data_IF_629819029806
#
_entry.id   IF_629819029806
#
_cell.length_a   1.000
_cell.length_b   1.000
_cell.length_c   1.000
_cell.angle_alpha   90.00
_cell.angle_beta   90.00
_cell.angle_gamma   90.00
#
_symmetry.space_group_name_H-M   'P 1'
#
loop_
_entity.id
_entity.type
_entity.pdbx_description
1 polymer ?
#
# COMPACT_ATOMS: atom_id res chain seq x y z
N UNK A 1 12.23 5.63 10.34
CA UNK A 1 11.90 4.62 11.04
C UNK A 1 12.42 2.67 10.60
N UNK A 2 12.92 1.83 11.39
CA UNK A 2 13.36 0.77 10.81
C UNK A 2 12.89 -0.06 9.87
N UNK A 3 12.84 -0.91 9.39
CA UNK A 3 12.07 -1.68 8.73
C UNK A 3 11.32 -2.30 10.05
N UNK A 4 11.51 -3.06 10.70
CA UNK A 4 10.81 -3.71 11.86
C UNK A 4 9.90 -2.64 12.21
N UNK A 5 10.38 -1.55 12.61
CA UNK A 5 9.18 -1.02 13.57
C UNK A 5 8.44 -0.11 12.26
N UNK A 6 8.37 -0.38 11.14
CA UNK A 6 7.50 -0.26 9.92
C UNK A 6 6.39 -1.47 10.07
N UNK A 7 7.32 -2.39 10.29
CA UNK A 7 5.81 -4.02 9.95
C UNK A 7 5.08 -3.87 11.36
N UNK A 8 5.82 -4.06 12.40
CA UNK A 8 5.27 -3.84 13.95
C UNK A 8 4.01 -2.62 13.74
N UNK A 9 4.02 -1.22 13.23
CA UNK A 9 2.54 -0.28 12.86
C UNK A 9 1.95 -1.33 12.25
N UNK A 10 2.34 -2.08 11.03
CA UNK A 10 1.43 -2.47 10.09
C UNK A 10 0.45 -3.57 10.50
N UNK A 11 1.21 -4.88 10.62
CA UNK A 11 1.08 -6.05 10.69
C UNK A 11 -0.43 -6.15 11.79
N UNK A 12 -0.52 -5.62 12.64
CA UNK A 12 -2.04 -5.03 13.69
C UNK A 12 -3.16 -5.20 13.08
N UNK A 13 -2.86 -4.15 12.17
CA UNK A 13 -4.04 -3.59 11.18
C UNK A 13 -4.26 -4.27 10.08
N UNK A 14 -3.61 -5.23 9.80
CA UNK A 14 -3.65 -6.32 8.60
C UNK A 14 -4.44 -7.53 9.49
N UNK A 15 -4.16 -7.76 10.26
CA UNK A 15 -4.77 -9.30 11.22
C UNK A 15 -6.59 -8.43 11.16
N UNK A 16 -6.04 -7.29 11.78
CA UNK A 16 -7.75 -6.82 12.31
C UNK A 16 -8.34 -7.20 11.01
N UNK A 17 -8.07 -6.36 10.25
CA UNK A 17 -8.68 -6.32 8.69
C UNK A 17 -9.31 -7.86 8.10
N UNK A 18 -8.23 -8.82 8.14
CA UNK A 18 -8.56 -9.85 8.08
C UNK A 18 -9.21 -10.55 9.04
N UNK A 19 -9.48 -11.15 9.44
CA UNK A 19 -10.18 -11.61 11.03
C UNK A 19 -11.62 -10.96 10.57
N UNK A 20 -11.79 -9.35 10.69
CA UNK A 20 -12.96 -8.50 11.08
C UNK A 20 -14.02 -8.70 9.78
N UNK A 21 -13.10 -9.01 8.61
CA UNK A 21 -13.50 -8.43 6.99
C UNK A 21 -13.96 -7.16 6.85
N UNK A 22 -13.15 -6.80 7.76
CA UNK A 22 -12.77 -5.21 7.09
C UNK A 22 -11.83 -4.31 6.39
N UNK A 23 -11.96 -3.10 5.73
CA UNK A 23 -11.29 -2.24 4.97
C UNK A 23 -10.03 -2.05 5.73
N UNK A 24 -9.05 -2.28 5.12
CA UNK A 24 -7.86 -2.02 5.32
C UNK A 24 -6.94 -0.80 6.00
N UNK A 25 -7.78 0.26 4.38
CA UNK A 25 -7.05 1.18 4.43
C UNK A 25 -8.14 2.27 5.44
N UNK A 26 -9.18 2.16 6.23
CA UNK A 26 -9.55 3.07 7.45
C UNK A 26 -8.88 3.07 8.98
N UNK A 27 -8.40 1.67 9.00
CA UNK A 27 -7.40 0.99 10.16
C UNK A 27 -6.06 1.57 10.17
N UNK A 28 -5.39 2.12 8.65
CA UNK A 28 -4.43 3.17 8.56
C UNK A 28 -4.38 4.40 8.99
N UNK A 29 -5.50 4.85 7.96
CA UNK A 29 -5.52 6.48 8.29
C UNK A 29 -6.11 6.62 9.70
N UNK A 30 -6.72 5.54 10.53
CA UNK A 30 -7.02 6.21 11.55
C UNK A 30 -5.77 5.59 13.44
N UNK A 31 -4.98 5.55 12.54
CA UNK A 31 -3.69 5.15 13.57
C UNK A 31 -2.75 6.44 13.54
N UNK A 32 -2.79 7.18 14.95
CA UNK A 32 -2.17 8.65 14.52
C UNK A 32 -0.38 8.22 14.62
N UNK A 33 -0.25 7.03 15.05
CA UNK A 33 1.47 7.04 14.83
C UNK A 33 2.15 6.51 13.08
N UNK A 34 1.14 6.35 12.05
CA UNK A 34 1.21 5.59 10.78
C UNK A 34 1.12 7.56 10.25
N UNK A 35 -0.19 8.43 10.33
CA UNK A 35 -0.08 9.52 10.32
C UNK A 35 0.82 10.47 10.95
N UNK A 36 1.45 10.15 11.99
CA UNK A 36 2.22 11.24 12.05
C UNK A 36 3.91 10.80 11.15
N UNK A 37 3.71 10.33 10.02
CA UNK A 37 4.80 10.07 9.05
C UNK A 37 4.20 10.28 7.71
N UNK A 38 2.69 9.79 7.75
CA UNK A 38 2.61 9.53 5.96
C UNK A 38 1.46 10.88 5.91
N UNK A 39 1.02 11.69 5.40
CA UNK A 39 0.30 12.17 4.84
C UNK A 39 -0.91 11.34 3.92
N UNK A 40 -2.31 11.92 4.20
CA UNK A 40 -3.02 11.52 3.27
C UNK A 40 -3.02 11.13 1.69
N UNK A 41 -2.42 12.23 0.77
CA UNK A 41 -1.39 11.83 -0.27
C UNK A 41 -0.64 10.55 -0.32
N UNK A 42 0.51 10.56 0.80
CA UNK A 42 1.28 9.21 0.83
C UNK A 42 0.67 7.89 0.85
N UNK A 43 -0.59 7.99 1.39
CA UNK A 43 -1.40 6.24 1.69
C UNK A 43 -2.40 6.61 0.09
N UNK A 44 -2.97 7.60 -0.29
CA UNK A 44 -3.71 7.67 -1.65
C UNK A 44 -2.57 6.77 -2.05
N UNK A 45 -1.40 7.23 -3.01
CA UNK A 45 -0.61 6.49 -3.74
C UNK A 45 -0.05 5.36 -3.27
N UNK A 46 -0.04 4.55 -1.84
CA UNK A 46 0.44 3.40 -1.78
C UNK A 46 -1.30 2.44 -2.10
N UNK A 47 -2.30 3.07 -1.88
CA UNK A 47 -3.36 2.21 -2.05
C UNK A 47 -3.89 2.47 -3.64
N UNK A 48 -3.19 2.89 -4.65
CA UNK A 48 -3.34 3.63 -6.10
C UNK A 48 -2.65 1.80 -6.99
N UNK A 49 -3.78 1.45 -7.57
CA UNK A 49 -3.42 -0.19 -7.97
C UNK A 49 -2.91 -0.09 -9.58
N UNK A 50 -2.85 1.77 -10.23
CA UNK A 50 -1.89 1.58 -11.01
C UNK A 50 -0.50 1.79 -11.02
N UNK A 51 -0.13 1.70 -9.67
CA UNK A 51 1.22 1.41 -9.59
C UNK A 51 1.89 0.25 -9.82
N UNK A 52 1.26 -0.31 -9.98
CA UNK A 52 1.47 -2.18 -10.03
C UNK A 52 1.64 -2.41 -11.72
N UNK A 53 0.31 -1.12 -12.86
CA UNK A 53 0.86 -1.32 -14.09
C UNK A 53 1.47 -0.84 -14.69
N UNK A 54 2.19 -0.09 -13.59
CA UNK A 54 3.21 1.27 -14.45
C UNK A 54 4.43 0.65 -15.25
N UNK A 55 4.70 -0.54 -15.40
CA UNK A 55 5.63 -1.33 -16.35
C UNK A 55 5.05 -2.46 -17.11
N UNK A 56 3.85 -2.32 -17.38
CA UNK A 56 2.80 -2.98 -17.96
C UNK A 56 3.26 -2.84 -20.02
N UNK A 57 3.50 -1.76 -20.01
CA UNK A 57 4.00 -1.62 -21.73
C UNK A 57 5.47 -1.93 -21.52
N UNK A 58 6.39 -1.46 -20.78
CA UNK A 58 7.39 -1.75 -20.68
C UNK A 58 7.53 -3.52 -21.40
N UNK A 59 6.93 -4.45 -20.38
CA UNK A 59 7.48 -5.72 -20.00
C UNK A 59 6.82 -6.16 -21.74
N UNK A 60 5.41 -5.64 -22.19
CA UNK A 60 5.27 -6.13 -23.52
C UNK A 60 6.02 -5.68 -24.81
N UNK A 61 6.28 -4.52 -24.64
CA UNK A 61 7.62 -4.17 -25.83
C UNK A 61 8.81 -5.34 -25.63
N UNK A 62 9.19 -5.91 -24.11
CA UNK A 62 10.65 -6.63 -24.33
C UNK A 62 10.42 -8.10 -24.58
N UNK A 63 8.64 -8.07 -24.93
CA UNK A 63 7.98 -9.69 -25.78
C UNK A 63 7.98 -9.16 -27.09
N UNK A 64 8.08 -8.47 -27.74
CA UNK A 64 7.78 -7.79 -29.36
C UNK A 64 6.61 -7.43 -28.85
N UNK A 65 5.21 -7.21 -28.00
CA UNK A 65 4.10 -7.49 -28.01
C UNK A 65 3.55 -6.12 -28.23
N UNK A 66 4.33 -4.98 -28.36
CA UNK A 66 4.32 -3.60 -28.01
C UNK A 66 3.44 -3.42 -29.36
N UNK A 67 2.77 -1.92 -29.80
CA UNK A 67 2.23 -1.30 -30.82
C UNK A 67 3.33 -0.99 -31.81
#
# INVERSE_FOLDING_TARGET
MSREEAYDLVQPKTALSWDNQTDFRPLVEADEAIMAKLTKEDIDDAFNYNYHLSHVDEVFERLGLGD
#
